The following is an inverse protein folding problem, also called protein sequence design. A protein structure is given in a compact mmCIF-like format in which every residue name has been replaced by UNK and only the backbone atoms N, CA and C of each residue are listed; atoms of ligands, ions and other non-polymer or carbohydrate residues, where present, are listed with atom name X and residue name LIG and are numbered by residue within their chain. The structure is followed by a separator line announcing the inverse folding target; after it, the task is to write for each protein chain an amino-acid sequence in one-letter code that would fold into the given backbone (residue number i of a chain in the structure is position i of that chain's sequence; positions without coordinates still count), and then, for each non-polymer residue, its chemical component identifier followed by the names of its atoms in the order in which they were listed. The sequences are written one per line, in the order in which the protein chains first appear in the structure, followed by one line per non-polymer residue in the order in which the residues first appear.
data_IF_895306710966
#
_entry.id   IF_895306710966
#
_cell.length_a   1.000
_cell.length_b   1.000
_cell.length_c   1.000
_cell.angle_alpha   90.00
_cell.angle_beta   90.00
_cell.angle_gamma   90.00
#
_symmetry.space_group_name_H-M   'P 1'
#
loop_
_entity.id
_entity.type
_entity.pdbx_description
1 polymer ?
#
# COMPACT_ATOMS: atom_id res chain seq x y z
N UNK A 1 -20.90 19.25 -34.99
CA UNK A 1 -20.42 19.63 -33.42
C UNK A 1 -19.60 19.43 -32.44
N UNK A 2 -19.95 17.88 -31.95
CA UNK A 2 -19.08 17.05 -31.10
C UNK A 2 -17.82 16.36 -31.74
N UNK A 3 -17.61 16.59 -33.12
CA UNK A 3 -16.50 15.61 -33.41
C UNK A 3 -15.04 17.29 -33.46
N UNK A 4 -15.47 18.49 -33.34
CA UNK A 4 -14.67 19.69 -32.76
C UNK A 4 -14.59 19.74 -31.00
N UNK A 5 -15.47 19.29 -29.98
CA UNK A 5 -15.08 19.64 -29.08
C UNK A 5 -14.37 18.45 -28.72
N UNK A 6 -14.79 16.86 -29.21
CA UNK A 6 -13.71 15.92 -29.44
C UNK A 6 -12.38 16.22 -29.35
N UNK A 7 -11.57 16.83 -30.79
CA UNK A 7 -10.43 17.44 -30.21
C UNK A 7 -10.13 18.21 -30.11
N UNK A 8 -10.85 19.40 -29.79
CA UNK A 8 -10.65 20.37 -28.56
C UNK A 8 -9.96 19.63 -27.19
N UNK A 9 -11.00 18.68 -26.47
CA UNK A 9 -10.35 17.95 -25.26
C UNK A 9 -9.44 17.25 -25.45
N UNK A 10 -9.27 16.58 -26.95
CA UNK A 10 -7.97 15.72 -26.58
C UNK A 10 -6.69 16.85 -26.59
N UNK A 11 -7.01 17.68 -27.35
CA UNK A 11 -5.93 18.73 -27.17
C UNK A 11 -5.52 18.99 -25.89
N UNK A 12 -6.42 19.18 -25.45
CA UNK A 12 -6.88 20.05 -23.74
C UNK A 12 -6.15 18.68 -22.58
N UNK A 13 -6.29 17.62 -22.74
CA UNK A 13 -5.72 16.39 -22.30
C UNK A 13 -4.46 16.59 -22.46
N UNK A 14 -3.90 16.47 -23.58
CA UNK A 14 -2.40 16.34 -23.82
C UNK A 14 -1.73 17.19 -23.21
N UNK A 15 -2.10 18.76 -23.52
CA UNK A 15 -1.33 19.66 -22.73
C UNK A 15 -1.40 19.52 -21.36
N UNK A 16 -2.43 19.20 -20.43
CA UNK A 16 -2.59 18.86 -19.33
C UNK A 16 -1.70 17.65 -18.86
N UNK A 17 -1.24 16.86 -20.22
CA UNK A 17 -0.05 15.70 -19.41
C UNK A 17 0.88 16.08 -19.62
N UNK A 18 1.37 17.25 -21.01
CA UNK A 18 3.03 17.76 -20.82
C UNK A 18 3.18 19.04 -20.01
N UNK A 19 2.07 19.36 -19.38
CA UNK A 19 2.06 20.63 -18.27
C UNK A 19 2.81 19.60 -16.83
N UNK A 20 2.15 18.61 -16.73
CA UNK A 20 2.69 17.50 -15.27
C UNK A 20 4.05 16.47 -15.73
N UNK A 21 4.06 16.27 -16.82
CA UNK A 21 5.61 15.82 -17.12
C UNK A 21 6.71 16.90 -16.72
N UNK A 22 6.82 18.33 -16.99
CA UNK A 22 7.37 19.31 -17.44
C UNK A 22 8.18 19.71 -15.16
N UNK A 23 6.48 19.71 -14.49
CA UNK A 23 6.44 20.00 -13.32
C UNK A 23 7.58 18.23 -12.90
N UNK A 24 6.92 16.78 -13.19
CA UNK A 24 7.84 16.00 -12.64
C UNK A 24 9.11 15.71 -12.99
N UNK A 25 9.46 16.17 -13.78
CA UNK A 25 11.00 16.27 -14.60
C UNK A 25 11.58 17.33 -13.66
N UNK A 26 11.23 18.62 -12.54
CA UNK A 26 11.90 19.11 -11.93
C UNK A 26 11.66 18.73 -10.34
N UNK A 27 10.37 18.24 -10.32
CA UNK A 27 10.63 16.98 -8.96
C UNK A 27 10.85 15.61 -8.85
N UNK A 28 11.65 15.08 -9.96
CA UNK A 28 12.12 13.68 -10.30
C UNK A 28 11.21 12.77 -9.53
N UNK A 29 9.83 13.08 -9.56
CA UNK A 29 8.50 12.19 -9.46
C UNK A 29 8.40 11.07 -10.98
N UNK A 30 7.90 10.02 -10.74
CA UNK A 30 7.46 9.09 -11.83
C UNK A 30 6.66 9.36 -12.99
N UNK A 31 7.16 9.35 -14.03
CA UNK A 31 6.85 9.69 -15.82
C UNK A 31 5.56 8.75 -16.22
N UNK A 32 5.54 7.85 -15.23
CA UNK A 32 4.71 6.01 -15.85
C UNK A 32 3.64 5.81 -14.50
N UNK A 33 2.25 5.37 -15.64
CA UNK A 33 1.23 4.51 -14.81
C UNK A 33 2.16 3.67 -14.02
N UNK A 34 1.83 3.40 -12.56
CA UNK A 34 2.04 2.57 -11.90
C UNK A 34 1.73 0.98 -12.07
N UNK A 35 2.86 0.45 -12.72
CA UNK A 35 3.28 -1.04 -13.16
C UNK A 35 2.09 -1.86 -11.77
N UNK A 36 1.43 -2.74 -12.34
CA UNK A 36 0.69 -3.88 -11.51
C UNK A 36 1.78 -4.92 -11.41
N UNK A 37 2.99 -5.05 -12.03
CA UNK A 37 3.86 -5.89 -11.72
C UNK A 37 4.42 -5.65 -10.25
N UNK A 38 4.99 -4.59 -10.24
CA UNK A 38 5.62 -3.97 -9.32
C UNK A 38 4.81 -4.13 -7.74
N UNK A 39 3.64 -4.03 -8.21
CA UNK A 39 2.54 -4.10 -6.57
C UNK A 39 1.91 -5.62 -6.26
N UNK A 40 2.13 -6.49 -7.43
CA UNK A 40 2.44 -8.08 -7.19
C UNK A 40 3.42 -8.55 -6.58
N UNK A 41 4.50 -8.09 -7.07
CA UNK A 41 5.86 -8.93 -6.60
C UNK A 41 5.95 -8.30 -5.22
N UNK A 42 5.44 -7.11 -4.79
CA UNK A 42 5.85 -6.49 -3.65
C UNK A 42 4.92 -7.10 -2.68
N UNK A 43 3.47 -7.68 -3.12
CA UNK A 43 2.27 -7.80 -1.96
C UNK A 43 2.03 -9.26 -2.00
N UNK A 44 2.64 -9.91 -2.75
CA UNK A 44 2.87 -11.25 -2.75
C UNK A 44 1.57 -11.50 -3.46
N UNK A 45 1.44 -11.99 -4.82
CA UNK A 45 0.01 -12.63 -5.22
C UNK A 45 -0.14 -13.97 -4.92
N UNK A 46 -0.96 -14.57 -4.46
CA UNK A 46 -1.37 -15.79 -3.86
C UNK A 46 -2.68 -15.96 -4.90
N UNK A 47 -3.39 -15.49 -6.03
CA UNK A 47 -4.46 -16.48 -6.17
C UNK A 47 -5.68 -15.30 -7.09
N UNK A 48 -6.01 -15.76 -7.99
CA UNK A 48 -6.92 -14.54 -9.14
C UNK A 48 -8.67 -15.32 -8.62
N UNK A 49 -9.44 -14.24 -8.94
CA UNK A 49 -10.99 -14.38 -8.62
C UNK A 49 -11.62 -13.72 -9.98
N UNK A 50 -12.50 -14.30 -10.31
CA UNK A 50 -13.67 -13.67 -11.03
C UNK A 50 -14.80 -12.71 -10.20
N UNK A 51 -14.88 -11.37 -10.23
CA UNK A 51 -15.30 -10.47 -9.63
C UNK A 51 -16.63 -10.11 -9.46
N UNK A 52 -16.67 -10.46 -11.65
CA UNK A 52 -18.26 -9.76 -12.03
C UNK A 52 -17.92 -8.43 -12.78
N UNK A 53 -18.99 -8.21 -13.58
CA UNK A 53 -18.98 -6.84 -14.19
C UNK A 53 -19.31 -5.70 -13.30
N UNK A 54 -19.14 -4.99 -13.37
CA UNK A 54 -19.57 -3.82 -11.84
C UNK A 54 -19.19 -2.80 -12.68
N UNK A 55 -19.77 -1.39 -11.96
CA UNK A 55 -19.49 0.11 -12.09
C UNK A 55 -18.41 0.00 -11.02
N UNK A 56 -17.34 0.39 -11.45
CA UNK A 56 -16.28 0.75 -10.45
C UNK A 56 -15.71 2.84 -10.47
N UNK A 57 -15.17 3.06 -9.52
CA UNK A 57 -14.64 4.09 -9.06
C UNK A 57 -13.83 5.10 -10.22
N UNK A 58 -14.42 5.69 -10.92
CA UNK A 58 -12.55 6.21 -12.13
C UNK A 58 -11.66 6.75 -11.04
N UNK A 59 -11.57 7.27 -9.47
CA UNK A 59 -10.21 7.69 -9.04
C UNK A 59 -9.95 6.33 -8.25
N UNK A 60 -10.57 5.66 -8.51
CA UNK A 60 -9.59 4.02 -7.97
C UNK A 60 -8.77 3.43 -8.96
N UNK A 61 -9.21 4.09 -10.03
CA UNK A 61 -8.20 3.42 -11.27
C UNK A 61 -6.77 4.12 -11.02
N UNK A 62 -5.51 3.70 -10.23
CA UNK A 62 -3.95 3.66 -9.97
C UNK A 62 -3.18 3.58 -11.05
N UNK A 63 -3.20 2.41 -12.02
CA UNK A 63 -2.32 1.79 -12.57
C UNK A 63 -2.56 1.23 -13.85
N UNK A 64 -1.68 0.42 -14.33
CA UNK A 64 -1.75 -0.30 -15.78
C UNK A 64 -1.33 -1.72 -15.95
N UNK A 65 -1.79 -2.47 -15.86
CA UNK A 65 -1.92 -4.26 -16.28
C UNK A 65 -1.51 -4.80 -17.66
N UNK A 66 -1.46 -3.53 -18.41
CA UNK A 66 -0.93 -3.64 -20.04
C UNK A 66 0.45 -3.26 -19.98
N UNK A 67 0.71 -4.21 -21.10
CA UNK A 67 2.41 -4.11 -21.57
C UNK A 67 3.40 -2.60 -21.63
N UNK A 68 4.67 -2.69 -21.16
CA UNK A 68 4.99 -1.16 -20.99
C UNK A 68 5.15 -0.35 -22.42
N UNK A 69 4.66 -0.46 -23.27
CA UNK A 69 4.34 0.30 -24.27
C UNK A 69 2.80 0.60 -24.48
N UNK A 70 1.80 0.16 -24.11
CA UNK A 70 0.30 0.92 -23.79
C UNK A 70 0.19 1.45 -22.68
N UNK A 71 1.50 1.49 -21.63
CA UNK A 71 1.55 1.92 -20.15
C UNK A 71 2.38 3.08 -20.64
N UNK A 72 3.64 3.27 -21.62
CA UNK A 72 3.83 4.78 -22.11
C UNK A 72 3.21 5.87 -22.92
N UNK A 73 1.76 5.59 -23.57
CA UNK A 73 0.45 6.17 -24.21
C UNK A 73 -0.16 7.17 -23.16
N UNK A 74 0.22 7.17 -22.19
CA UNK A 74 -0.12 7.89 -20.87
C UNK A 74 0.14 7.84 -19.40
N UNK A 75 0.19 9.50 -19.33
CA UNK A 75 0.55 9.48 -18.26
C UNK A 75 0.16 8.94 -16.80
N UNK A 76 0.62 9.48 -15.34
CA UNK A 76 -0.32 8.68 -14.21
C UNK A 76 -1.76 9.29 -13.80
N UNK A 77 -2.17 9.87 -14.31
CA UNK A 77 -3.34 10.49 -14.51
C UNK A 77 -4.45 10.02 -15.48
N UNK A 78 -3.98 8.81 -16.51
CA UNK A 78 -4.65 8.52 -17.96
C UNK A 78 -4.90 9.44 -18.90
N UNK A 79 -3.89 10.40 -18.81
CA UNK A 79 -3.90 11.43 -19.77
C UNK A 79 -3.09 11.01 -20.95
N UNK A 80 -3.35 10.87 -22.63
CA UNK A 80 -2.80 10.82 -23.51
C UNK A 80 -1.68 12.09 -23.45
N UNK A 81 -0.36 10.61 -23.99
CA UNK A 81 0.87 11.73 -24.45
C UNK A 81 1.10 11.57 -25.71
N UNK A 82 0.43 10.53 -26.61
CA UNK A 82 1.41 10.31 -28.00
C UNK A 82 0.32 10.83 -28.89
N UNK A 83 0.29 11.71 -30.20
CA UNK A 83 -0.33 12.19 -30.96
C UNK A 83 -1.22 10.90 -31.35
N UNK A 84 -0.66 9.79 -31.57
CA UNK A 84 -1.44 8.79 -32.61
C UNK A 84 -2.82 8.48 -31.83
N UNK A 85 -2.96 8.61 -30.53
CA UNK A 85 -4.30 8.29 -29.74
C UNK A 85 -5.29 8.87 -30.16
N UNK A 86 -5.35 10.26 -31.28
CA UNK A 86 -6.38 11.08 -31.12
C UNK A 86 -7.46 10.34 -31.82
N UNK A 87 -7.24 9.94 -33.05
CA UNK A 87 -8.51 9.51 -33.75
C UNK A 87 -9.50 8.61 -32.81
N UNK A 88 -8.73 7.28 -31.96
CA UNK A 88 -9.45 6.51 -31.24
C UNK A 88 -9.81 7.33 -30.04
N UNK A 89 -9.46 7.77 -29.56
CA UNK A 89 -9.76 8.85 -28.21
C UNK A 89 -11.19 9.86 -28.61
N UNK A 90 -10.50 10.32 -29.69
CA UNK A 90 -12.18 11.43 -30.69
C UNK A 90 -13.48 10.25 -30.18
N UNK A 91 -13.47 9.12 -31.07
CA UNK A 91 -14.47 8.38 -31.31
C UNK A 91 -14.33 7.47 -30.05
N UNK A 92 -14.48 7.49 -29.13
CA UNK A 92 -14.67 6.68 -27.78
C UNK A 92 -15.45 7.86 -26.88
N UNK A 93 -14.83 8.76 -26.92
CA UNK A 93 -15.23 10.24 -26.19
C UNK A 93 -16.85 10.62 -27.06
N UNK A 94 -16.93 10.39 -28.25
CA UNK A 94 -17.94 10.92 -28.95
C UNK A 94 -19.12 9.72 -28.41
N UNK A 95 -18.82 8.43 -28.65
CA UNK A 95 -19.74 7.55 -28.19
C UNK A 95 -20.08 7.44 -26.77
N UNK A 96 -19.33 8.46 -26.07
CA UNK A 96 -19.36 8.15 -24.68
C UNK A 96 -20.68 9.36 -24.53
N UNK A 97 -20.15 10.24 -25.02
CA UNK A 97 -21.27 11.67 -25.23
C UNK A 97 -22.89 11.43 -25.52
N UNK A 98 -22.60 10.68 -26.59
CA UNK A 98 -23.87 9.78 -27.50
C UNK A 98 -24.57 8.88 -26.81
N UNK A 99 -23.96 8.77 -25.58
CA UNK A 99 -24.59 7.37 -24.50
C UNK A 99 -24.85 6.10 -25.07
N UNK A 100 -23.86 5.80 -26.13
CA UNK A 100 -23.45 4.62 -26.84
C UNK A 100 -23.01 3.33 -25.59
N UNK A 101 -23.67 1.92 -25.85
CA UNK A 101 -23.26 0.83 -24.74
C UNK A 101 -21.43 0.88 -24.97
N UNK A 102 -21.07 1.29 -24.44
CA UNK A 102 -19.26 0.88 -24.67
C UNK A 102 -18.87 -0.50 -23.96
N UNK A 103 -18.11 -1.66 -24.75
CA UNK A 103 -18.04 -2.50 -23.71
C UNK A 103 -17.39 -1.98 -22.54
N UNK A 104 -17.29 -2.95 -21.44
CA UNK A 104 -17.17 -2.95 -20.09
C UNK A 104 -15.16 -2.78 -19.93
N UNK A 105 -14.69 -2.04 -19.53
CA UNK A 105 -13.03 -1.87 -19.48
C UNK A 105 -12.48 -3.44 -18.80
N UNK A 106 -11.74 -4.13 -19.07
CA UNK A 106 -10.94 -5.12 -18.04
C UNK A 106 -9.92 -4.72 -16.97
N UNK A 107 -10.02 -4.92 -15.65
CA UNK A 107 -9.53 -4.16 -14.40
C UNK A 107 -9.09 -5.41 -13.72
N UNK A 108 -7.54 -5.69 -13.07
CA UNK A 108 -7.35 -5.84 -12.00
C UNK A 108 -7.70 -5.67 -10.40
N UNK A 109 -8.53 -5.94 -9.76
CA UNK A 109 -8.40 -5.10 -8.00
C UNK A 109 -7.29 -5.87 -7.37
N UNK A 110 -6.77 -5.19 -6.75
CA UNK A 110 -6.15 -5.29 -5.86
C UNK A 110 -5.94 -4.24 -4.54
N UNK A 111 -6.15 -5.18 -3.47
CA UNK A 111 -7.00 -3.97 -2.35
C UNK A 111 -7.66 -3.32 -2.79
N UNK A 112 -7.85 -2.07 -2.62
CA UNK A 112 -9.02 -0.61 -3.15
C UNK A 112 -8.94 -0.08 -4.14
N UNK A 113 -7.30 -0.66 -4.89
CA UNK A 113 -6.92 0.22 -6.15
C UNK A 113 -7.74 -0.54 -7.20
N UNK A 114 -7.41 0.08 -8.53
CA UNK A 114 -8.14 -0.81 -9.90
C UNK A 114 -6.86 -0.58 -11.19
N UNK A 115 -6.56 -1.50 -11.55
CA UNK A 115 -5.34 -2.01 -12.88
C UNK A 115 -5.55 -1.92 -13.96
N UNK A 116 -5.94 -1.17 -14.95
CA UNK A 116 -6.38 -1.43 -16.16
C UNK A 116 -5.29 -2.61 -17.11
N UNK A 117 -6.06 -3.54 -17.24
CA UNK A 117 -5.54 -4.37 -18.06
C UNK A 117 -5.97 -4.17 -19.88
N UNK A 118 -7.13 -4.01 -19.93
CA UNK A 118 -7.57 -3.10 -21.60
C UNK A 118 -8.61 -2.14 -21.12
N UNK A 119 -8.71 -1.31 -22.31
CA UNK A 119 -9.58 0.24 -21.68
C UNK A 119 -8.76 1.36 -21.40
N UNK A 120 -7.58 1.58 -21.53
CA UNK A 120 -7.13 2.60 -21.33
C UNK A 120 -7.64 4.11 -21.57
N UNK A 121 -8.21 3.80 -23.18
CA UNK A 121 -8.68 5.45 -23.57
C UNK A 121 -9.96 5.49 -22.97
N UNK A 122 -10.84 4.53 -22.78
CA UNK A 122 -12.68 4.85 -22.16
C UNK A 122 -12.13 5.60 -20.95
N UNK A 123 -10.87 5.02 -20.41
CA UNK A 123 -10.88 5.39 -18.77
C UNK A 123 -10.29 7.02 -19.10
N UNK A 124 -9.48 7.45 -19.75
CA UNK A 124 -8.77 8.55 -19.85
C UNK A 124 -10.29 9.67 -20.31
N UNK A 125 -10.70 9.18 -21.55
CA UNK A 125 -11.76 9.46 -22.00
C UNK A 125 -12.92 10.28 -20.60
N UNK A 126 -13.22 8.92 -19.60
CA UNK A 126 -14.20 8.91 -18.87
C UNK A 126 -13.45 10.16 -17.59
N UNK A 127 -12.64 10.08 -16.96
CA UNK A 127 -11.66 11.00 -16.66
C UNK A 127 -12.00 12.42 -17.35
N UNK A 128 -11.52 12.35 -18.33
CA UNK A 128 -11.51 14.23 -18.80
C UNK A 128 -13.34 14.90 -18.81
N UNK A 129 -14.31 13.51 -19.42
CA UNK A 129 -15.70 13.55 -18.78
C UNK A 129 -15.82 14.40 -17.51
N UNK A 130 -15.55 13.86 -16.18
CA UNK A 130 -15.70 14.24 -15.13
C UNK A 130 -16.82 12.78 -14.71
N UNK A 131 -16.49 12.11 -15.24
CA UNK A 131 -17.36 10.84 -14.49
C UNK A 131 -17.15 10.04 -13.41
N UNK A 132 -17.93 10.02 -12.73
CA UNK A 132 -17.59 9.47 -11.13
C UNK A 132 -17.81 7.58 -11.52
N UNK A 133 -18.12 6.88 -12.10
CA UNK A 133 -17.91 5.24 -12.34
C UNK A 133 -17.44 5.24 -13.65
N UNK A 134 -17.32 4.06 -13.88
CA UNK A 134 -17.46 3.45 -15.85
C UNK A 134 -17.64 1.73 -14.88
N UNK A 135 -18.14 1.19 -16.44
CA UNK A 135 -18.38 -0.62 -15.91
C UNK A 135 -17.18 -1.23 -16.65
N UNK A 136 -16.71 -1.94 -15.58
CA UNK A 136 -15.67 -2.79 -15.44
C UNK A 136 -15.85 -4.40 -15.46
N UNK A 137 -15.17 -5.28 -16.07
CA UNK A 137 -14.92 -6.50 -15.66
C UNK A 137 -13.81 -6.84 -14.70
N UNK A 138 -14.02 -7.12 -13.26
CA UNK A 138 -13.24 -6.68 -12.10
C UNK A 138 -12.52 -8.08 -11.83
N UNK A 139 -11.02 -8.69 -11.75
CA UNK A 139 -10.53 -9.98 -11.72
C UNK A 139 -9.90 -9.47 -9.83
N UNK A 140 -10.06 -10.13 -9.06
CA UNK A 140 -9.84 -9.99 -7.60
C UNK A 140 -8.42 -10.49 -8.10
N UNK A 141 -7.38 -10.31 -7.13
CA UNK A 141 -6.23 -10.12 -7.28
C UNK A 141 -5.94 -10.54 -5.67
N UNK A 142 -5.66 -11.75 -5.33
CA UNK A 142 -5.32 -11.65 -3.54
C UNK A 142 -3.94 -11.89 -3.84
N UNK A 143 -3.79 -10.34 -2.53
CA UNK A 143 -2.41 -10.12 -1.89
C UNK A 143 -2.53 -11.37 -0.78
N UNK A 144 -0.96 -11.55 -0.24
CA UNK A 144 -0.53 -11.72 1.28
C UNK A 144 -0.47 -10.77 2.18
N UNK A 145 0.05 -9.74 1.81
CA UNK A 145 -0.17 -8.03 1.92
C UNK A 145 -0.80 -6.94 1.93
N UNK A 146 -1.69 -6.07 2.12
CA UNK A 146 -2.82 -5.56 2.08
C UNK A 146 -1.86 -4.29 1.33
N UNK A 147 -2.26 -3.81 0.38
CA UNK A 147 -2.30 -2.63 -0.48
C UNK A 147 -3.18 -1.20 -0.36
N UNK A 148 -2.97 -0.25 0.41
CA UNK A 148 -3.62 1.14 -0.01
C UNK A 148 -3.71 1.74 -0.90
N UNK A 149 -4.94 2.07 -1.92
CA UNK A 149 -5.28 2.56 -2.60
C UNK A 149 -3.62 3.67 -2.96
N UNK A 150 -2.65 4.24 -2.36
CA UNK A 150 -2.08 5.17 -3.00
C UNK A 150 -0.49 4.28 -3.13
N UNK A 151 -0.44 3.83 -4.26
CA UNK A 151 0.76 2.74 -5.31
C UNK A 151 1.80 3.92 -5.29
N UNK A 152 2.57 4.58 -4.27
CA UNK A 152 3.84 5.47 -4.09
C UNK A 152 5.25 4.10 -3.67
N UNK A 153 6.46 4.30 -3.94
CA UNK A 153 7.25 3.71 -4.21
C UNK A 153 7.49 3.23 -2.58
N UNK A 154 6.98 3.83 -1.58
CA UNK A 154 7.10 3.69 0.02
C UNK A 154 6.30 2.91 0.37
N UNK A 155 4.98 2.91 -0.13
CA UNK A 155 4.05 1.83 0.04
C UNK A 155 4.39 0.27 -0.61
N UNK A 156 4.83 0.46 -1.79
CA UNK A 156 5.53 -0.55 -2.08
C UNK A 156 6.18 -1.61 -1.63
N UNK A 157 7.60 -1.06 -1.44
CA UNK A 157 8.57 -1.47 -0.11
C UNK A 157 8.07 -1.70 1.26
N UNK A 158 6.90 -1.27 1.83
CA UNK A 158 6.33 -1.65 3.22
C UNK A 158 5.72 -3.10 2.91
N UNK A 159 5.23 -2.92 1.68
CA UNK A 159 4.25 -4.46 1.49
C UNK A 159 4.87 -5.59 0.57
N UNK A 160 6.09 -4.92 0.17
CA UNK A 160 7.68 -5.79 0.05
C UNK A 160 7.66 -6.27 1.23
N UNK A 161 8.40 -5.29 2.21
CA UNK A 161 8.69 -6.17 3.31
C UNK A 161 7.78 -6.80 4.23
N UNK A 162 6.49 -6.59 4.18
CA UNK A 162 5.52 -7.44 5.19
C UNK A 162 5.41 -8.92 4.39
N UNK A 163 4.99 -8.78 3.11
CA UNK A 163 4.97 -10.14 2.36
C UNK A 163 6.04 -11.18 2.60
N UNK A 164 7.15 -10.27 2.70
CA UNK A 164 8.48 -11.28 3.28
C UNK A 164 8.27 -11.94 4.37
N UNK A 165 8.23 -11.09 5.39
CA UNK A 165 7.46 -11.61 6.89
C UNK A 165 6.63 -12.47 7.16
N UNK A 166 5.62 -12.69 6.07
CA UNK A 166 4.80 -12.97 6.25
C UNK A 166 4.84 -14.53 5.20
N UNK A 167 5.70 -14.47 4.81
CA UNK A 167 6.47 -16.13 3.74
C UNK A 167 7.05 -16.56 4.35
N UNK A 168 7.85 -15.71 5.74
CA UNK A 168 9.17 -16.40 6.26
C UNK A 168 7.99 -17.49 7.62
N UNK A 169 7.21 -16.16 8.12
CA UNK A 169 6.67 -16.79 9.79
C UNK A 169 5.50 -17.21 9.47
N UNK A 170 4.61 -17.53 8.12
CA UNK A 170 3.32 -18.13 8.16
C UNK A 170 2.06 -17.05 8.97
N UNK A 171 2.78 -16.19 9.51
CA UNK A 171 1.90 -16.16 10.44
C UNK A 171 0.17 -15.13 10.34
N UNK A 172 -0.19 -15.17 8.77
CA UNK A 172 -1.23 -14.98 8.26
C UNK A 172 -1.84 -16.04 8.56
N UNK A 173 -1.59 -17.52 8.48
CA UNK A 173 -2.24 -18.48 8.14
C UNK A 173 -1.90 -18.83 9.71
N UNK A 174 -1.08 -18.79 10.58
CA UNK A 174 -1.25 -19.96 11.82
C UNK A 174 -2.00 -18.95 12.79
N UNK A 175 -1.94 -17.32 12.49
CA UNK A 175 -3.00 -16.48 13.03
C UNK A 175 -3.47 -15.71 12.29
N UNK A 176 -4.78 -15.90 11.40
CA UNK A 176 -5.42 -14.99 10.55
C UNK A 176 -5.85 -13.73 11.17
N UNK A 177 -5.77 -13.33 12.63
CA UNK A 177 -6.56 -12.67 13.02
C UNK A 177 -5.36 -11.75 13.38
N UNK A 178 -4.16 -11.75 13.21
CA UNK A 178 -2.54 -11.56 13.41
C UNK A 178 -2.17 -10.00 12.20
N UNK A 179 -2.93 -9.15 12.04
CA UNK A 179 -2.55 -8.15 11.47
C UNK A 179 -1.30 -6.72 11.73
N UNK A 180 -0.19 -7.45 11.75
CA UNK A 180 1.12 -6.47 11.95
C UNK A 180 1.67 -5.56 11.32
N UNK A 181 0.45 -4.69 10.67
CA UNK A 181 1.01 -3.24 9.83
C UNK A 181 1.99 -2.51 10.69
N UNK A 182 3.04 -2.47 9.72
CA UNK A 182 3.99 -1.22 9.83
C UNK A 182 4.26 0.40 9.12
N UNK A 183 4.02 1.63 9.96
CA UNK A 183 3.98 2.46 9.30
C UNK A 183 5.61 2.77 8.40
N UNK A 184 6.24 2.15 8.72
CA UNK A 184 7.73 2.24 8.71
C UNK A 184 8.87 1.08 7.85
N UNK A 185 9.39 1.39 6.98
CA UNK A 185 10.64 0.35 6.55
C UNK A 185 11.57 -0.73 8.11
N UNK A 186 11.95 -1.71 7.61
CA UNK A 186 13.34 -2.20 8.55
C UNK A 186 12.28 -2.56 9.80
N UNK A 187 11.23 -2.36 10.34
CA UNK A 187 10.12 -2.94 11.13
C UNK A 187 9.95 -4.46 11.17
N UNK A 188 9.50 -5.09 9.93
CA UNK A 188 9.19 -6.46 9.78
C UNK A 188 10.94 -7.15 9.88
N UNK A 189 11.79 -6.89 10.00
CA UNK A 189 12.97 -7.39 10.40
C UNK A 189 13.15 -7.16 11.92
N UNK A 190 12.50 -6.28 12.92
CA UNK A 190 13.13 -5.96 14.08
C UNK A 190 11.97 -7.44 14.76
N UNK A 191 10.69 -7.63 14.30
CA UNK A 191 9.68 -7.97 14.86
C UNK A 191 10.15 -9.76 14.33
N UNK A 192 10.74 -9.96 13.13
CA UNK A 192 11.67 -11.44 12.75
C UNK A 192 12.16 -11.65 14.03
N UNK A 193 13.74 -10.62 14.26
CA UNK A 193 14.21 -10.55 15.60
C UNK A 193 13.78 -11.14 16.63
N UNK A 194 13.10 -10.94 17.18
CA UNK A 194 11.89 -11.26 18.32
C UNK A 194 11.49 -12.61 18.28
N UNK A 195 10.99 -12.95 17.03
CA UNK A 195 10.17 -14.16 16.39
C UNK A 195 11.26 -15.36 17.25
N UNK A 196 12.64 -15.18 16.34
CA UNK A 196 13.76 -15.98 16.30
C UNK A 196 14.63 -16.23 17.72
N UNK A 197 14.52 -15.06 18.49
CA UNK A 197 14.69 -15.02 20.06
C UNK A 197 13.70 -16.04 20.74
N UNK A 198 12.52 -15.55 20.21
CA UNK A 198 11.77 -16.93 20.92
C UNK A 198 11.32 -17.77 20.65
N UNK A 199 11.83 -18.55 19.37
CA UNK A 199 12.11 -19.73 19.01
C UNK A 199 13.07 -20.22 19.41
N UNK A 200 14.28 -19.76 19.80
CA UNK A 200 15.68 -20.01 20.58
C UNK A 200 15.13 -20.69 21.86
N UNK A 201 14.64 -19.73 22.76
CA UNK A 201 13.98 -19.85 24.13
C UNK A 201 13.09 -21.39 24.28
N UNK A 202 11.75 -21.05 23.50
CA UNK A 202 10.87 -22.12 23.30
C UNK A 202 11.61 -23.41 23.00
N UNK A 203 12.13 -23.46 22.22
CA UNK A 203 13.34 -24.73 21.62
C UNK A 203 14.09 -25.46 23.03
N UNK A 204 14.35 -24.70 24.14
CA UNK A 204 15.74 -24.78 24.51
C UNK A 204 14.12 -25.56 25.88
N UNK A 205 12.89 -25.03 25.96
CA UNK A 205 12.38 -25.57 27.33
C UNK A 205 11.43 -26.64 26.59
N UNK A 206 11.28 -26.37 25.05
CA UNK A 206 10.67 -28.10 25.08
C UNK A 206 11.69 -29.46 24.53
N UNK A 207 12.33 -28.79 24.91
CA UNK A 207 14.16 -29.76 24.77
C UNK A 207 14.29 -30.47 23.08
N UNK A 208 13.41 -29.57 21.99
CA UNK A 208 13.69 -30.07 20.93
C UNK A 208 13.54 -28.62 20.38
N UNK A 209 13.49 -28.54 18.95
CA UNK A 209 13.59 -27.15 17.81
C UNK A 209 12.38 -27.45 17.37
N UNK A 210 11.83 -25.81 17.64
CA UNK A 210 10.67 -25.41 17.07
C UNK A 210 10.80 -24.87 15.63
N UNK A 211 9.43 -25.74 14.67
CA UNK A 211 9.41 -24.46 13.19
C UNK A 211 9.38 -22.98 13.31
N UNK A 212 9.60 -22.20 12.67
CA UNK A 212 9.87 -21.26 12.36
C UNK A 212 7.64 -20.57 12.66
N UNK A 213 7.11 -20.91 11.72
CA UNK A 213 5.69 -20.82 12.14
C UNK A 213 4.69 -21.04 13.25
N UNK A 214 5.36 -21.71 14.37
CA UNK A 214 4.74 -22.35 15.40
C UNK A 214 5.62 -21.68 16.78
N UNK A 215 6.51 -21.07 16.28
CA UNK A 215 7.19 -19.73 17.21
C UNK A 215 6.76 -18.74 16.77
N UNK A 216 6.72 -17.96 15.78
CA UNK A 216 5.58 -17.05 15.59
C UNK A 216 3.85 -16.96 15.98
N UNK A 217 3.26 -18.26 15.89
CA UNK A 217 2.52 -18.12 16.72
C UNK A 217 2.62 -17.79 18.16
N UNK A 218 3.40 -18.73 19.07
CA UNK A 218 2.98 -18.72 19.86
C UNK A 218 4.16 -17.33 20.48
N UNK A 219 5.00 -16.62 19.64
CA UNK A 219 5.40 -15.35 20.40
C UNK A 219 3.83 -14.15 19.94
N UNK A 220 3.04 -14.40 19.00
CA UNK A 220 2.11 -13.77 18.90
C UNK A 220 1.36 -13.51 20.21
N UNK A 221 0.98 -15.10 20.54
CA UNK A 221 0.14 -15.18 21.64
C UNK A 221 0.87 -14.46 23.22
N UNK A 222 2.23 -14.69 23.31
CA UNK A 222 2.68 -14.85 24.55
C UNK A 222 3.15 -13.28 24.97
N UNK A 223 3.75 -12.84 23.83
CA UNK A 223 4.45 -11.73 24.06
C UNK A 223 4.29 -10.03 22.87
N UNK A 224 3.52 -10.57 21.81
CA UNK A 224 2.79 -9.33 21.24
C UNK A 224 1.71 -9.04 21.37
N UNK A 225 0.66 -9.86 21.30
CA UNK A 225 -0.50 -9.42 22.01
C UNK A 225 -0.84 -9.03 23.05
N UNK A 226 -0.06 -9.58 24.92
CA UNK A 226 -0.17 -8.99 25.79
C UNK A 226 0.17 -7.48 25.77
N UNK A 227 1.17 -7.13 24.67
CA UNK A 227 1.45 -5.91 24.95
C UNK A 227 0.84 -4.84 23.93
N UNK A 228 -0.02 -5.15 22.95
CA UNK A 228 -0.71 -4.46 21.66
C UNK A 228 -1.87 -4.33 22.95
N UNK A 229 -2.43 -5.32 23.97
CA UNK A 229 -3.87 -5.35 24.54
C UNK A 229 -3.59 -4.36 25.74
N UNK A 230 -2.28 -3.58 26.11
CA UNK A 230 -1.92 -2.71 27.41
C UNK A 230 -1.93 -1.26 26.23
N UNK A 231 -0.93 -1.69 25.06
CA UNK A 231 -1.37 -0.44 23.94
C UNK A 231 -2.60 0.41 23.93
N UNK A 232 -3.44 -0.53 23.40
CA UNK A 232 -5.02 -0.38 23.19
C UNK A 232 -5.80 0.15 24.86
N UNK A 233 -5.55 -0.63 26.02
CA UNK A 233 -6.15 -0.20 26.95
C UNK A 233 -5.78 1.47 27.46
N UNK A 234 -4.30 1.94 27.35
CA UNK A 234 -3.97 2.79 27.46
C UNK A 234 -4.33 4.22 26.53
N UNK A 235 -5.02 3.86 25.52
CA UNK A 235 -5.31 4.28 24.32
C UNK A 235 -4.15 5.14 23.32
N UNK A 236 -3.12 4.47 23.48
CA UNK A 236 -1.62 5.20 23.16
C UNK A 236 -1.60 5.82 21.66
N UNK A 237 -2.23 4.80 21.44
CA UNK A 237 -2.16 5.32 19.37
C UNK A 237 -2.73 6.90 19.58
N UNK A 238 -3.94 7.10 20.29
CA UNK A 238 -4.99 8.19 20.26
C UNK A 238 -3.41 9.81 20.28
N UNK A 239 -2.84 9.59 20.97
CA UNK A 239 -1.48 10.56 21.23
C UNK A 239 -0.44 10.76 20.48
N UNK A 240 -0.30 9.61 19.10
CA UNK A 240 0.74 9.34 18.60
C UNK A 240 0.22 9.30 16.83
N UNK A 241 -0.25 9.95 16.12
CA UNK A 241 -0.94 9.96 14.98
C UNK A 241 0.22 9.66 13.79
N UNK A 242 -0.34 8.78 12.78
CA UNK A 242 0.59 8.03 11.81
C UNK A 242 1.13 6.59 12.43
N UNK A 243 0.91 6.14 13.76
CA UNK A 243 1.92 5.05 14.14
C UNK A 243 0.65 4.01 14.20
N UNK A 244 1.48 2.82 14.11
CA UNK A 244 0.44 1.72 14.30
C UNK A 244 0.85 1.23 15.40
N UNK A 245 0.14 -0.13 16.33
CA UNK A 245 0.59 -0.82 17.21
C UNK A 245 1.56 -1.66 16.89
N UNK A 246 2.05 -2.22 15.74
CA UNK A 246 3.23 -2.64 15.93
C UNK A 246 4.49 -2.07 15.64
N UNK A 247 4.52 -0.37 15.38
CA UNK A 247 5.58 0.61 15.08
C UNK A 247 5.74 0.37 17.01
N UNK A 248 4.46 0.74 17.75
CA UNK A 248 4.63 1.00 19.02
C UNK A 248 5.01 -0.35 19.87
N UNK A 249 4.74 -1.64 19.56
CA UNK A 249 5.18 -2.65 20.20
C UNK A 249 6.91 -2.71 19.92
N UNK A 250 7.50 -2.37 19.15
CA UNK A 250 8.76 -2.48 18.40
C UNK A 250 9.76 -0.87 19.17
N UNK A 251 8.60 0.08 19.09
CA UNK A 251 9.73 0.90 20.08
C UNK A 251 9.61 0.36 21.86
N UNK A 252 8.75 -0.08 22.27
CA UNK A 252 8.04 -0.35 23.83
C UNK A 252 9.41 -1.28 23.53
N UNK A 253 9.22 -2.02 23.07
CA UNK A 253 10.26 -3.66 23.62
C UNK A 253 11.80 -3.13 23.53
N UNK A 254 12.12 -1.99 22.18
CA UNK A 254 13.62 -1.76 22.37
C UNK A 254 14.01 -0.94 23.65
N UNK A 255 13.02 -0.18 24.28
CA UNK A 255 12.74 0.68 25.32
C UNK A 255 13.81 -0.21 26.50
N UNK A 256 12.47 -0.97 26.50
CA UNK A 256 12.30 -2.27 27.60
C UNK A 256 13.92 -2.86 27.46
N UNK A 257 14.41 -3.13 26.51
CA UNK A 257 15.90 -3.67 26.02
C UNK A 257 17.15 -2.67 26.79
N UNK A 258 16.61 -1.52 26.30
CA UNK A 258 18.00 -0.15 26.63
C UNK A 258 17.84 0.25 28.56
N UNK A 259 16.58 -0.45 29.01
CA UNK A 259 16.70 0.23 30.10
C UNK A 259 16.97 -1.27 31.25
N UNK A 260 16.68 -2.53 30.40
CA UNK A 260 17.33 -3.58 31.21
C UNK A 260 19.10 -3.18 31.51
N UNK A 261 19.55 -3.11 29.94
CA UNK A 261 21.03 -2.85 29.97
C UNK A 261 21.29 -1.70 30.84
N UNK A 262 20.70 -0.95 30.99
CA UNK A 262 21.12 0.37 32.28
C UNK A 262 20.89 -0.18 33.45
N UNK A 263 20.63 -1.35 33.66
CA UNK A 263 20.07 -2.03 35.19
C UNK A 263 18.55 -1.12 35.57
N UNK A 264 17.94 -0.23 35.03
CA UNK A 264 16.85 0.28 35.88
C UNK A 264 15.54 -0.84 35.54
N UNK A 265 14.33 -0.81 36.35
CA UNK A 265 13.49 -0.96 36.49
C UNK A 265 12.81 -1.45 34.90
N UNK A 266 12.90 -2.48 34.35
CA UNK A 266 12.45 -3.10 32.95
C UNK A 266 11.65 -3.83 33.24
N UNK A 267 10.43 -3.77 32.04
CA UNK A 267 9.46 -4.01 31.73
C UNK A 267 8.29 -3.19 30.57
N UNK A 268 7.03 -3.71 30.21
CA UNK A 268 6.23 -2.93 29.39
C UNK A 268 5.81 -1.60 29.54
N UNK A 269 5.25 -1.77 31.41
CA UNK A 269 4.67 -1.12 32.01
C UNK A 269 5.86 0.34 32.04
N UNK A 270 6.94 0.44 32.50
CA UNK A 270 8.41 1.21 32.63
C UNK A 270 8.80 1.99 31.60
N UNK A 271 8.35 0.89 30.38
CA UNK A 271 8.50 1.43 28.63
C UNK A 271 7.67 2.28 28.31
N UNK A 272 6.40 2.37 28.43
CA UNK A 272 4.95 2.91 28.16
C UNK A 272 4.85 4.03 29.03
N UNK A 273 5.57 3.95 29.97
CA UNK A 273 5.27 5.15 31.25
C UNK A 273 6.80 6.61 30.35
N UNK A 274 7.72 5.99 30.27
CA UNK A 274 8.63 6.92 29.28
C UNK A 274 8.08 7.10 28.58
N UNK A 275 7.79 6.55 27.62
CA UNK A 275 7.24 6.73 26.25
C UNK A 275 6.42 7.95 26.49
N UNK A 276 5.62 7.67 27.38
CA UNK A 276 4.35 8.89 27.23
C UNK A 276 4.60 9.81 28.25
N UNK A 277 5.43 9.68 28.95
CA UNK A 277 5.67 10.85 30.09
C UNK A 277 6.86 11.48 30.11
N UNK A 278 7.71 10.90 30.07
CA UNK A 278 9.45 11.41 29.78
C UNK A 278 9.08 13.05 28.60
N UNK A 279 9.84 13.62 29.11
CA UNK A 279 9.68 15.32 28.29
C UNK A 279 10.53 15.14 27.08
N UNK A 280 11.82 14.04 27.11
CA UNK A 280 12.98 13.70 25.77
C UNK A 280 12.02 12.91 25.12
N UNK A 281 10.99 11.75 25.19
CA UNK A 281 10.75 10.98 24.34
C UNK A 281 9.64 11.48 23.70
N UNK A 282 8.48 12.67 24.09
CA UNK A 282 7.76 13.31 23.97
C UNK A 282 8.42 14.22 22.57
N UNK A 283 9.37 14.84 23.03
CA UNK A 283 10.16 16.25 22.33
C UNK A 283 11.01 15.04 20.87
N UNK A 284 11.45 13.87 21.17
CA UNK A 284 11.49 12.63 20.54
C UNK A 284 10.63 12.24 19.34
N UNK A 285 9.61 12.11 19.67
CA UNK A 285 8.74 11.29 18.48
C UNK A 285 8.10 12.72 17.64
N UNK A 286 7.71 13.87 18.67
CA UNK A 286 7.48 14.66 17.93
C UNK A 286 8.00 15.34 17.01
N UNK A 287 9.85 15.20 16.99
CA UNK A 287 10.38 15.48 16.06
C UNK A 287 10.90 14.66 15.08
N UNK A 288 10.36 12.92 15.18
CA UNK A 288 10.79 12.52 14.46
C UNK A 288 9.00 12.33 13.47
N UNK A 289 7.73 13.22 14.33
CA UNK A 289 7.18 12.87 13.18
C UNK A 289 7.12 14.31 12.53
N UNK A 290 7.79 15.37 12.73
CA UNK A 290 8.47 16.01 11.36
C UNK A 290 9.46 15.94 10.73
N UNK A 291 10.30 14.63 10.38
CA UNK A 291 10.90 13.73 9.34
C UNK A 291 9.85 13.21 8.64
N UNK A 292 8.79 13.64 8.06
CA UNK A 292 8.08 13.63 6.97
C UNK A 292 9.31 13.64 6.08
N UNK A 293 9.78 12.57 5.10
CA UNK A 293 10.71 12.87 3.70
C UNK A 293 9.94 13.66 2.99
N UNK A 294 10.32 15.21 2.52
CA UNK A 294 9.46 15.95 1.75
C UNK A 294 8.47 15.16 0.58
N UNK A 295 7.65 15.35 0.08
CA UNK A 295 6.79 14.58 -1.01
C UNK A 295 7.38 15.11 -2.50
#
# INVERSE_FOLDING_TARGET
METIRAREDFDAARFKAFRRALGAALTRRARRLASIQDVLDAAGAEGRSYGGIQEIPVDKIVGSAASMAKGEDFDPGFLPTTPRLRDRWTRIYREMVEGAELPPIDVYRVGDGYYVIDGHHRVSVARSLGRPAITARVIDVKTRAPLGTEVDTAALLRAAEYSRFLEATQLDKVRPEARLECSRLGRYDELLKHILGHQYFLGLERGHPVPLPEAAASWYDSVYRPIADIIQRHDVLKQMPGWTEADLYVEITRRWLALSEEGKPAGPQPAINWLLLDEEARRWWQRRHSIQLPE
#
